data_IF_165000041365
#
_entry.id   IF_165000041365
#
_cell.length_a   1.000
_cell.length_b   1.000
_cell.length_c   1.000
_cell.angle_alpha   90.00
_cell.angle_beta   90.00
_cell.angle_gamma   90.00
#
_symmetry.space_group_name_H-M   'P 1'
#
loop_
_entity.id
_entity.type
_entity.pdbx_description
1 polymer ?
#
# COMPACT_ATOMS: atom_id res chain seq x y z
N UNK A 1 -0.60 -8.78 27.43
CA UNK A 1 -0.62 -8.71 26.54
C UNK A 1 -1.56 -8.88 25.81
N UNK A 2 -1.14 -9.51 24.28
CA UNK A 2 -1.92 -9.20 23.32
C UNK A 2 -3.32 -10.32 23.28
N UNK A 3 -3.20 -11.37 23.77
CA UNK A 3 -3.97 -12.73 24.26
C UNK A 3 -5.02 -12.26 25.26
N UNK A 4 -4.28 -11.56 26.46
CA UNK A 4 -5.25 -11.40 27.45
C UNK A 4 -6.33 -10.96 27.98
N UNK A 5 -6.51 -10.15 27.02
CA UNK A 5 -7.33 -8.73 26.88
C UNK A 5 -8.71 -8.96 26.21
N UNK A 6 -8.76 -10.12 25.07
CA UNK A 6 -9.32 -10.86 23.96
C UNK A 6 -9.89 -11.81 24.26
N UNK A 7 -11.47 -12.47 23.41
CA UNK A 7 -12.11 -13.49 24.09
C UNK A 7 -11.04 -14.35 22.87
N UNK A 8 -10.30 -15.13 23.28
CA UNK A 8 -9.40 -16.14 22.56
C UNK A 8 -10.51 -16.62 21.18
N UNK A 9 -11.77 -16.94 20.97
CA UNK A 9 -12.56 -17.32 20.30
C UNK A 9 -12.72 -16.12 18.65
N UNK A 10 -13.31 -14.80 19.40
CA UNK A 10 -12.90 -13.83 18.71
C UNK A 10 -11.68 -13.66 17.76
N UNK A 11 -10.37 -13.79 18.41
CA UNK A 11 -9.26 -13.40 18.01
C UNK A 11 -8.87 -14.90 17.37
N UNK A 12 -9.41 -16.07 17.06
CA UNK A 12 -8.82 -17.58 15.90
C UNK A 12 -9.88 -16.79 15.27
N UNK A 13 -10.97 -16.66 15.48
CA UNK A 13 -11.82 -16.29 14.30
C UNK A 13 -11.29 -15.42 13.29
N UNK A 14 -10.79 -13.75 13.36
CA UNK A 14 -9.63 -13.18 13.02
C UNK A 14 -8.62 -13.39 12.60
N UNK A 15 -7.77 -14.36 12.92
CA UNK A 15 -6.50 -15.43 12.47
C UNK A 15 -7.03 -15.79 11.19
N UNK A 16 -8.52 -16.94 11.01
CA UNK A 16 -8.44 -17.95 10.34
C UNK A 16 -8.87 -16.57 8.86
N UNK A 17 -9.88 -15.85 9.16
CA UNK A 17 -11.05 -14.96 7.95
C UNK A 17 -9.03 -14.39 7.50
N UNK A 18 -8.10 -13.88 8.00
CA UNK A 18 -6.85 -13.62 7.02
C UNK A 18 -6.70 -14.28 6.08
N UNK A 19 -6.82 -14.20 4.58
CA UNK A 19 -6.47 -14.70 3.50
C UNK A 19 -4.87 -14.64 3.33
N UNK A 20 -4.02 -15.89 2.49
CA UNK A 20 -2.89 -15.76 1.91
C UNK A 20 -2.41 -14.73 1.43
N UNK A 21 -1.38 -14.06 1.23
CA UNK A 21 -1.02 -12.66 1.00
C UNK A 21 -1.06 -12.94 -0.44
N UNK A 22 -1.31 -12.21 -1.38
CA UNK A 22 -1.46 -12.17 -3.05
C UNK A 22 -1.47 -10.57 -3.41
N UNK A 23 -1.11 -10.46 -4.56
CA UNK A 23 -0.99 -9.41 -5.39
C UNK A 23 -2.63 -8.48 -5.58
N UNK A 24 -3.63 -9.62 -5.60
CA UNK A 24 -4.93 -9.10 -6.07
C UNK A 24 -5.71 -8.78 -4.54
N UNK A 25 -5.07 -9.98 -3.58
CA UNK A 25 -5.93 -9.15 -2.35
C UNK A 25 -5.27 -8.65 -0.98
N UNK A 26 -3.74 -7.67 -2.03
CA UNK A 26 -3.25 -7.12 -1.18
C UNK A 26 -4.06 -6.30 0.33
N UNK A 27 -4.72 -4.84 -0.68
CA UNK A 27 -5.69 -4.05 0.55
C UNK A 27 -6.68 -4.76 1.71
N UNK A 28 -7.14 -5.81 0.76
CA UNK A 28 -8.14 -6.83 1.82
C UNK A 28 -7.04 -7.05 2.72
N UNK A 29 -6.24 -8.10 2.44
CA UNK A 29 -4.82 -8.59 3.82
C UNK A 29 -4.82 -7.52 4.26
N UNK A 30 -4.18 -6.36 4.08
CA UNK A 30 -3.91 -5.32 4.76
C UNK A 30 -5.13 -4.73 6.13
N UNK A 31 -5.87 -4.47 5.23
CA UNK A 31 -7.27 -4.09 6.29
C UNK A 31 -7.42 -4.95 7.10
N UNK A 32 -7.37 -6.35 6.84
CA UNK A 32 -7.58 -8.09 8.18
C UNK A 32 -6.48 -7.79 9.07
N UNK A 33 -5.08 -7.49 8.80
CA UNK A 33 -3.70 -7.31 9.73
C UNK A 33 -3.96 -5.73 10.33
N UNK A 34 -4.46 -4.94 9.96
CA UNK A 34 -4.27 -3.85 10.66
C UNK A 34 -5.88 -3.66 11.49
N UNK A 35 -6.83 -4.71 11.21
CA UNK A 35 -7.80 -4.77 12.12
C UNK A 35 -7.44 -5.25 13.52
N UNK A 36 -6.35 -6.63 13.13
CA UNK A 36 -5.88 -7.06 14.03
C UNK A 36 -5.37 -6.21 15.15
N UNK A 37 -4.34 -5.62 14.36
CA UNK A 37 -3.00 -4.45 15.58
C UNK A 37 -4.29 -3.68 15.90
N UNK A 38 -5.83 -3.02 15.73
CA UNK A 38 -6.50 -2.43 16.95
C UNK A 38 -6.67 -3.22 17.52
N UNK A 39 -7.50 -4.23 17.31
CA UNK A 39 -8.01 -5.48 18.38
C UNK A 39 -6.80 -5.18 19.44
N UNK A 40 -5.35 -6.12 19.34
CA UNK A 40 -4.39 -6.23 20.09
C UNK A 40 -3.89 -4.25 20.72
N UNK A 41 -4.21 -3.16 20.25
CA UNK A 41 -4.27 -2.08 20.85
C UNK A 41 -2.54 -1.30 20.19
N UNK A 42 -1.76 -2.43 19.22
CA UNK A 42 -0.66 -2.39 18.80
C UNK A 42 -0.23 -1.17 17.21
N UNK A 43 -1.81 -0.93 16.80
CA UNK A 43 -1.64 -0.28 15.47
C UNK A 43 -0.68 0.81 15.25
N UNK A 44 -1.22 1.55 15.92
CA UNK A 44 -0.50 3.59 15.95
C UNK A 44 1.19 2.53 16.09
N UNK A 45 1.47 1.94 17.10
CA UNK A 45 2.69 1.80 17.34
C UNK A 45 3.55 1.41 15.89
N UNK A 46 2.81 0.02 15.49
CA UNK A 46 2.67 -0.62 13.87
C UNK A 46 3.15 0.33 12.77
N UNK A 47 2.23 0.93 13.00
CA UNK A 47 1.72 2.02 11.75
C UNK A 47 2.90 3.11 11.93
N UNK A 48 3.29 3.93 12.85
CA UNK A 48 4.61 4.83 13.14
C UNK A 48 5.88 3.92 12.82
N UNK A 49 5.67 3.04 12.89
CA UNK A 49 7.21 1.82 13.09
C UNK A 49 8.49 2.03 14.77
N UNK A 50 7.71 2.50 15.72
CA UNK A 50 8.18 3.40 17.04
C UNK A 50 7.00 3.69 17.72
N UNK A 51 6.82 3.13 19.48
CA UNK A 51 8.17 2.24 19.96
C UNK A 51 8.13 0.90 19.59
N UNK A 52 9.39 0.42 20.40
CA UNK A 52 9.32 -1.20 19.90
C UNK A 52 8.06 -2.07 20.37
N UNK A 53 7.46 -2.65 20.16
CA UNK A 53 6.60 -3.37 20.97
C UNK A 53 6.74 -4.04 21.89
N UNK A 54 6.04 -4.53 22.87
CA UNK A 54 6.39 -5.31 23.96
C UNK A 54 6.44 -7.39 23.03
N UNK A 55 7.65 -8.10 24.05
CA UNK A 55 7.89 -9.02 23.55
C UNK A 55 7.29 -9.90 22.94
N UNK A 56 6.02 -10.05 24.05
CA UNK A 56 4.93 -11.44 23.86
C UNK A 56 4.17 -10.85 22.42
N UNK A 57 3.74 -9.40 22.27
CA UNK A 57 2.78 -9.01 20.99
C UNK A 57 3.48 -9.06 20.16
N UNK A 58 5.19 -8.90 19.81
CA UNK A 58 5.74 -8.48 18.56
C UNK A 58 5.95 -10.22 18.01
N UNK A 59 6.09 -10.90 19.06
CA UNK A 59 6.49 -12.74 18.99
C UNK A 59 5.48 -13.32 17.84
N UNK A 60 4.31 -13.13 18.89
CA UNK A 60 2.58 -13.32 18.07
C UNK A 60 2.16 -13.16 16.67
N UNK A 61 2.48 -11.40 16.56
CA UNK A 61 2.18 -11.06 15.40
C UNK A 61 3.35 -11.17 14.30
N UNK A 62 4.40 -11.29 14.66
CA UNK A 62 5.46 -12.27 13.56
C UNK A 62 4.51 -13.41 12.89
N UNK A 63 4.58 -14.34 14.22
CA UNK A 63 4.29 -15.62 14.04
C UNK A 63 3.06 -15.38 13.20
N UNK A 64 1.97 -14.83 13.52
CA UNK A 64 0.90 -14.66 12.24
C UNK A 64 0.68 -13.96 10.68
N UNK A 65 1.60 -13.31 10.72
CA UNK A 65 2.04 -12.39 9.26
C UNK A 65 3.00 -13.47 8.63
N UNK A 66 4.13 -13.95 9.18
CA UNK A 66 4.47 -15.35 8.60
C UNK A 66 4.03 -15.92 7.79
N UNK A 67 2.80 -16.49 8.79
CA UNK A 67 1.97 -17.58 8.64
C UNK A 67 0.94 -17.10 7.12
N UNK A 68 1.08 -16.53 6.86
CA UNK A 68 0.19 -15.84 6.29
C UNK A 68 0.65 -14.61 4.61
N UNK A 69 2.01 -15.42 4.75
CA UNK A 69 2.85 -15.40 3.61
C UNK A 69 3.07 -16.31 2.68
N UNK A 70 2.94 -16.34 1.23
CA UNK A 70 3.55 -17.62 0.48
C UNK A 70 4.92 -17.34 0.49
N UNK A 71 5.65 -18.82 0.41
CA UNK A 71 7.19 -18.77 0.53
C UNK A 71 7.56 -17.79 -0.64
N UNK A 72 7.63 -17.82 -2.14
CA UNK A 72 7.57 -16.35 -3.07
C UNK A 72 8.13 -15.24 -2.20
N UNK A 73 6.79 -14.60 -1.73
CA UNK A 73 7.10 -13.75 -0.63
C UNK A 73 8.09 -13.65 0.41
N UNK A 74 7.39 -15.09 0.99
CA UNK A 74 8.73 -14.88 2.41
C UNK A 74 9.75 -14.56 2.00
N UNK A 75 10.26 -15.46 1.34
CA UNK A 75 12.05 -15.63 0.81
C UNK A 75 12.33 -13.88 -0.07
N UNK A 76 11.26 -13.27 -0.59
CA UNK A 76 11.78 -11.89 -0.97
C UNK A 76 11.67 -10.53 0.93
N UNK A 77 10.79 -10.95 1.03
CA UNK A 77 10.45 -9.75 2.26
C UNK A 77 10.95 -10.17 3.49
N UNK A 78 11.25 -11.75 3.90
CA UNK A 78 11.97 -12.19 5.43
C UNK A 78 13.52 -12.07 5.01
N UNK A 79 13.82 -11.33 6.25
CA UNK A 79 15.42 -11.52 6.90
C UNK A 79 15.46 -11.86 7.56
N UNK A 80 17.04 -12.48 8.30
CA UNK A 80 17.59 -12.73 10.18
C UNK A 80 17.11 -11.21 10.96
N UNK A 81 17.52 -10.43 10.06
CA UNK A 81 17.15 -8.64 10.74
C UNK A 81 15.90 -8.31 11.01
N UNK A 82 14.44 -8.95 10.09
CA UNK A 82 13.29 -8.98 10.73
C UNK A 82 12.17 -9.94 10.70
N UNK A 83 12.73 -11.17 10.70
CA UNK A 83 12.08 -12.06 10.68
C UNK A 83 11.27 -11.81 12.38
N UNK A 84 11.87 -11.90 13.31
CA UNK A 84 11.17 -11.45 14.73
C UNK A 84 11.16 -9.91 14.97
N UNK A 85 10.53 -9.25 13.80
CA UNK A 85 10.29 -7.61 14.18
C UNK A 85 9.48 -7.42 13.40
N UNK A 86 7.86 -7.38 14.26
CA UNK A 86 6.66 -7.13 13.40
C UNK A 86 6.81 -5.60 12.85
N UNK A 87 7.67 -4.60 13.18
CA UNK A 87 7.69 -3.45 12.84
C UNK A 87 8.68 -3.18 11.53
N UNK A 88 9.58 -3.95 11.68
CA UNK A 88 10.61 -4.25 10.80
C UNK A 88 10.17 -4.90 9.33
N UNK A 89 9.25 -6.27 9.63
CA UNK A 89 8.42 -6.87 8.35
C UNK A 89 7.52 -6.45 8.09
N UNK A 90 6.39 -5.77 8.73
CA UNK A 90 5.39 -5.10 8.27
C UNK A 90 6.03 -4.07 6.86
N UNK A 91 7.11 -3.18 7.54
CA UNK A 91 7.45 -2.00 6.24
C UNK A 91 8.12 -2.60 5.10
N UNK A 92 8.93 -4.10 5.49
CA UNK A 92 9.45 -4.54 4.55
C UNK A 92 8.22 -5.19 3.14
N UNK A 93 6.98 -5.91 3.91
CA UNK A 93 6.14 -6.54 3.16
C UNK A 93 5.26 -4.72 2.37
N UNK A 94 5.01 -3.98 3.48
CA UNK A 94 4.51 -2.67 2.54
C UNK A 94 5.41 -2.42 1.64
N UNK A 95 6.40 -2.12 1.38
CA UNK A 95 7.43 -1.47 0.31
C UNK A 95 7.58 -2.45 -0.92
N UNK A 96 7.74 -4.16 -0.56
CA UNK A 96 7.56 -5.03 -1.47
C UNK A 96 6.30 -4.74 -2.24
N UNK A 97 5.28 -4.71 -1.17
CA UNK A 97 3.79 -4.45 -2.10
C UNK A 97 3.32 -3.08 -2.73
N UNK A 98 4.59 -1.76 -2.71
CA UNK A 98 4.37 -0.99 -3.47
C UNK A 98 3.87 -0.60 -4.99
N UNK A 99 4.34 -1.77 -5.71
CA UNK A 99 3.65 -1.98 -6.95
C UNK A 99 2.07 -2.25 -7.13
N UNK A 100 1.52 -2.74 -5.72
CA UNK A 100 0.49 -3.31 -6.04
C UNK A 100 -0.45 -2.53 -5.77
N UNK A 101 -0.07 -1.50 -5.11
CA UNK A 101 -0.74 -0.45 -4.60
C UNK A 101 -1.26 0.57 -6.15
N UNK A 102 -0.67 0.59 -6.68
CA UNK A 102 -0.77 1.15 -8.30
C UNK A 102 -1.60 0.74 -9.06
N UNK A 103 -1.68 -0.35 -9.09
CA UNK A 103 -2.53 -1.36 -9.89
C UNK A 103 -3.82 -1.33 -9.53
N UNK A 104 -4.61 -0.56 -8.41
CA UNK A 104 -5.91 0.36 -8.45
C UNK A 104 -6.08 1.87 -8.70
N UNK A 105 -5.49 2.03 -9.31
CA UNK A 105 -5.79 3.27 -9.84
C UNK A 105 -6.57 2.96 -11.59
N UNK A 106 -7.13 3.19 -11.64
CA UNK A 106 -7.90 2.79 -13.12
C UNK A 106 -6.85 3.15 -13.87
N UNK A 107 -6.87 2.53 -14.67
CA UNK A 107 -5.41 2.54 -16.09
C UNK A 107 -6.24 3.27 -16.89
N UNK A 108 -5.75 4.92 -16.66
CA UNK A 108 -5.44 5.82 -18.14
C UNK A 108 -4.62 5.03 -18.85
N UNK A 109 -5.63 4.22 -19.71
CA UNK A 109 -5.35 3.80 -21.23
C UNK A 109 -5.24 4.72 -22.09
N UNK A 110 -4.40 5.74 -22.12
CA UNK A 110 -4.04 6.47 -23.37
C UNK A 110 -4.24 5.72 -24.28
N UNK A 111 -5.60 5.55 -25.10
CA UNK A 111 -5.87 5.27 -25.94
C UNK A 111 -5.25 6.27 -27.37
N UNK A 112 -4.28 5.55 -27.97
CA UNK A 112 -3.67 6.46 -28.97
C UNK A 112 -4.05 7.16 -30.21
N UNK A 113 -5.41 7.86 -29.90
CA UNK A 113 -6.02 8.70 -30.53
C UNK A 113 -5.67 10.24 -30.04
N UNK A 114 -4.52 10.49 -28.98
CA UNK A 114 -3.65 11.52 -28.65
C UNK A 114 -2.87 11.93 -29.98
N UNK A 115 -2.83 11.64 -31.28
CA UNK A 115 -2.17 11.90 -31.92
C UNK A 115 -2.48 13.21 -33.45
N UNK A 116 -4.23 13.11 -33.28
CA UNK A 116 -4.63 13.90 -34.10
C UNK A 116 -5.15 15.14 -33.92
N UNK A 117 -5.09 15.26 -32.76
CA UNK A 117 -5.28 16.60 -32.04
C UNK A 117 -4.35 18.01 -31.61
N UNK A 118 -2.99 16.86 -32.16
CA UNK A 118 -2.38 18.29 -31.66
C UNK A 118 -1.96 19.26 -32.83
N UNK A 119 -2.57 18.70 -34.07
CA UNK A 119 -1.91 19.04 -35.79
C UNK A 119 -2.95 20.03 -36.04
N UNK A 120 -4.24 20.34 -35.20
CA UNK A 120 -5.19 21.30 -35.58
C UNK A 120 -4.69 22.54 -34.58
N UNK A 121 -4.20 22.44 -33.48
CA UNK A 121 -3.45 23.45 -32.41
C UNK A 121 -2.83 24.45 -32.96
N UNK A 122 -2.21 23.92 -34.06
CA UNK A 122 -0.76 24.35 -34.75
C UNK A 122 -1.41 25.66 -35.67
N UNK A 123 -1.68 25.39 -36.71
CA UNK A 123 -2.57 25.87 -37.82
C UNK A 123 -3.24 27.31 -37.15
N UNK A 124 -3.84 27.09 -36.04
CA UNK A 124 -5.03 28.30 -35.39
C UNK A 124 -4.08 29.23 -34.90
N UNK A 125 -2.83 28.78 -34.50
CA UNK A 125 -1.85 29.26 -33.40
C UNK A 125 -0.81 30.63 -34.17
N UNK A 126 -0.69 30.09 -35.28
CA UNK A 126 0.01 30.62 -36.26
C UNK A 126 -0.52 32.00 -37.14
N UNK A 127 -1.95 32.02 -37.07
CA UNK A 127 -2.69 32.75 -38.07
C UNK A 127 -3.01 34.21 -37.22
N UNK A 128 -3.04 33.94 -35.72
CA UNK A 128 -3.21 35.12 -34.98
C UNK A 128 -1.95 35.80 -34.57
N UNK A 129 -0.80 35.33 -34.82
CA UNK A 129 0.52 36.00 -34.62
C UNK A 129 0.37 36.88 -35.84
N UNK A 130 0.28 37.05 -35.98
CA UNK A 130 0.58 38.41 -37.64
C UNK A 130 -0.19 39.59 -37.26
N UNK A 131 -0.89 39.69 -36.78
CA UNK A 131 -2.08 40.73 -36.54
C UNK A 131 -1.88 41.38 -34.91
N UNK A 132 -1.10 41.29 -34.20
CA UNK A 132 -0.62 41.93 -33.08
C UNK A 132 0.93 42.28 -32.92
N UNK A 133 1.54 42.99 -34.00
CA UNK A 133 2.66 43.85 -33.76
C UNK A 133 1.83 45.41 -34.13
N UNK A 134 1.26 45.65 -32.82
CA UNK A 134 1.15 47.29 -32.23
C UNK A 134 0.09 47.39 -31.59
N UNK A 135 1.09 47.54 -29.76
CA UNK A 135 0.31 48.13 -28.96
C UNK A 135 -0.87 47.65 -27.73
N UNK A 136 -0.40 47.37 -26.67
CA UNK A 136 -1.16 47.37 -25.35
C UNK A 136 -1.86 45.71 -24.90
N UNK A 137 -1.54 45.58 -24.02
CA UNK A 137 -2.11 44.54 -22.94
C UNK A 137 -3.21 45.10 -22.24
N UNK A 138 -4.40 44.98 -21.77
CA UNK A 138 -5.14 44.77 -20.75
C UNK A 138 -6.24 43.46 -20.39
N UNK A 139 -6.21 43.14 -19.20
CA UNK A 139 -6.40 41.98 -18.43
C UNK A 139 -6.98 40.91 -19.13
#
# INVERSE_FOLDING_TARGET
PFMDEINSTILKTKIEAIPILTEDNFLSWRTRITALFKLGGSKDQILAGEPALEDSDNTILCAIILAKLPTVTHNNVVTSSNEDNTLALWKAIQNHSSPWNLQTKPKCTINSQASVLTRVREIHYSSKKHHCQNGGCWY
#
